data_IF_218148339236
#
_entry.id   IF_218148339236
#
_cell.length_a   1.000
_cell.length_b   1.000
_cell.length_c   1.000
_cell.angle_alpha   90.00
_cell.angle_beta   90.00
_cell.angle_gamma   90.00
#
_symmetry.space_group_name_H-M   'P 1'
#
loop_
_entity.id
_entity.type
_entity.pdbx_description
1 polymer ?
#
# COMPACT_ATOMS: atom_id res chain seq x y z
N UNK A 1 -17.93 -3.46 -16.65
CA UNK A 1 -19.30 -4.55 -15.81
C UNK A 1 -18.39 -4.97 -14.85
N UNK A 2 -18.50 -5.25 -13.22
CA UNK A 2 -18.12 -4.96 -12.61
C UNK A 2 -18.40 -6.86 -12.22
N UNK A 3 -17.42 -7.46 -12.00
CA UNK A 3 -17.32 -8.92 -11.85
C UNK A 3 -17.39 -9.32 -10.18
N UNK A 4 -18.15 -9.97 -9.56
CA UNK A 4 -17.59 -10.94 -8.06
C UNK A 4 -17.70 -11.93 -7.85
N UNK A 5 -16.66 -12.44 -7.02
CA UNK A 5 -16.57 -13.41 -6.94
C UNK A 5 -16.40 -13.75 -5.18
N UNK A 6 -17.12 -14.81 -4.94
CA UNK A 6 -16.83 -15.32 -3.39
C UNK A 6 -15.58 -16.35 -3.34
N UNK A 7 -14.73 -16.14 -2.16
CA UNK A 7 -13.56 -16.83 -2.32
C UNK A 7 -13.36 -17.41 -0.49
N UNK A 8 -13.51 -18.23 -0.17
CA UNK A 8 -13.08 -19.37 1.02
C UNK A 8 -11.84 -18.95 1.53
N UNK A 9 -11.36 -18.20 2.42
CA UNK A 9 -9.82 -18.66 3.17
C UNK A 9 -10.06 -19.73 4.24
N UNK A 10 -9.19 -20.32 4.43
CA UNK A 10 -9.56 -21.43 5.63
C UNK A 10 -8.27 -21.22 6.84
N UNK A 11 -8.85 -20.02 7.79
CA UNK A 11 -8.05 -20.24 9.10
C UNK A 11 -7.06 -21.07 9.31
N UNK A 12 -7.29 -22.81 8.77
CA UNK A 12 -6.54 -23.29 9.14
C UNK A 12 -5.05 -23.72 8.61
N UNK A 13 -5.14 -23.20 7.33
CA UNK A 13 -3.91 -23.03 6.82
C UNK A 13 -2.54 -21.92 7.45
N UNK A 14 -3.50 -20.56 8.01
CA UNK A 14 -2.93 -19.54 8.47
C UNK A 14 -4.21 -18.73 9.18
N UNK A 15 -4.07 -18.40 10.74
CA UNK A 15 -4.97 -17.60 11.43
C UNK A 15 -4.87 -16.35 11.03
N UNK A 16 -4.25 -15.81 10.69
CA UNK A 16 -3.76 -14.68 9.99
C UNK A 16 -3.79 -14.19 9.38
N UNK A 17 -4.13 -14.60 8.08
CA UNK A 17 -4.53 -14.43 6.59
C UNK A 17 -4.48 -13.06 5.68
N UNK A 18 -5.52 -12.23 6.54
CA UNK A 18 -5.71 -11.02 5.80
C UNK A 18 -4.60 -10.42 6.50
N UNK A 19 -4.40 -10.21 7.63
CA UNK A 19 -3.33 -9.27 8.45
C UNK A 19 -1.73 -9.51 7.50
N UNK A 20 -1.32 -10.52 7.48
CA UNK A 20 -0.13 -10.73 6.56
C UNK A 20 -0.36 -9.99 5.08
N UNK A 21 -1.61 -10.40 4.55
CA UNK A 21 -1.54 -9.52 3.18
C UNK A 21 -2.12 -8.47 3.46
N UNK A 22 -2.45 -7.52 4.31
CA UNK A 22 -2.81 -6.47 4.39
C UNK A 22 -1.57 -5.60 4.81
N UNK A 23 -0.53 -5.91 5.61
CA UNK A 23 0.91 -5.71 6.39
C UNK A 23 1.67 -5.17 4.59
N UNK A 24 1.89 -6.54 3.49
CA UNK A 24 2.53 -6.09 2.30
C UNK A 24 1.46 -4.99 1.46
N UNK A 25 0.08 -5.17 1.51
CA UNK A 25 -1.27 -4.12 0.82
C UNK A 25 -0.45 -2.69 1.36
N UNK A 26 0.04 -2.21 2.72
CA UNK A 26 -0.28 -1.25 2.92
C UNK A 26 1.17 -0.80 2.60
N UNK A 27 2.58 -1.49 2.65
CA UNK A 27 3.52 -0.78 2.10
C UNK A 27 3.89 -1.17 0.59
N UNK A 28 3.49 -1.94 -0.23
CA UNK A 28 3.56 -2.11 -1.30
C UNK A 28 2.32 -1.74 -2.61
N UNK A 29 1.41 -1.25 -2.13
CA UNK A 29 0.31 -0.95 -2.38
C UNK A 29 -0.49 -1.85 -3.45
N UNK A 30 -0.03 -2.85 -3.60
CA UNK A 30 -0.52 -4.23 -4.43
C UNK A 30 -0.14 -5.25 -3.56
N UNK A 31 -0.54 -6.38 -3.32
CA UNK A 31 -0.23 -7.71 -2.79
C UNK A 31 -1.06 -9.09 -3.35
N UNK A 32 -0.38 -9.79 -3.69
CA UNK A 32 -1.23 -10.80 -4.66
C UNK A 32 -1.40 -11.88 -3.63
N UNK A 33 -2.97 -12.26 -3.45
CA UNK A 33 -3.79 -13.19 -2.98
C UNK A 33 -4.08 -15.00 -3.67
N UNK A 34 -3.67 -15.96 -2.71
CA UNK A 34 -3.49 -16.94 -3.21
C UNK A 34 -4.62 -18.05 -3.06
N UNK A 35 -5.47 -18.43 -4.11
CA UNK A 35 -6.25 -19.47 -3.82
C UNK A 35 -5.43 -21.08 -3.71
N UNK A 36 -5.78 -21.63 -2.67
CA UNK A 36 -4.73 -22.56 -2.04
C UNK A 36 -6.03 -23.96 -2.78
N UNK A 37 -5.27 -24.56 -3.76
CA UNK A 37 -5.82 -26.19 -4.03
C UNK A 37 -5.79 -26.59 -2.81
N UNK A 38 -6.99 -27.42 -2.53
CA UNK A 38 -6.96 -28.79 -1.49
C UNK A 38 -6.36 -29.41 -1.54
N UNK A 39 -6.01 -30.06 -1.28
CA UNK A 39 -5.35 -31.46 -0.99
C UNK A 39 -6.18 -32.79 -1.32
N UNK A 40 -7.32 -33.01 -0.92
CA UNK A 40 -8.13 -33.42 -0.87
C UNK A 40 -9.34 -33.04 -2.32
N UNK A 41 -9.19 -32.12 -3.17
CA UNK A 41 -9.58 -31.93 -4.29
C UNK A 41 -9.26 -32.98 -5.41
N UNK A 42 -10.90 -33.80 -5.53
CA UNK A 42 -10.56 -35.00 -6.37
C UNK A 42 -11.71 -34.78 -7.88
N UNK A 43 -11.92 -33.25 -8.06
CA UNK A 43 -12.65 -32.54 -9.18
C UNK A 43 -12.62 -31.50 -9.29
N UNK A 44 -12.16 -31.28 -10.83
CA UNK A 44 -11.99 -29.68 -11.33
C UNK A 44 -13.06 -28.89 -10.53
N UNK A 45 -13.30 -27.74 -10.40
CA UNK A 45 -13.75 -26.24 -10.55
C UNK A 45 -15.40 -26.39 -11.82
N UNK A 46 -16.64 -26.77 -11.80
CA UNK A 46 -17.88 -26.97 -12.59
C UNK A 46 -17.74 -26.13 -13.42
N UNK A 47 -17.66 -24.52 -13.40
CA UNK A 47 -17.27 -23.75 -14.26
C UNK A 47 -15.92 -23.21 -14.82
N UNK A 48 -15.00 -23.68 -14.22
CA UNK A 48 -13.39 -23.41 -15.00
C UNK A 48 -13.62 -22.45 -15.57
N UNK A 49 -13.83 -22.62 -16.85
CA UNK A 49 -14.09 -22.02 -18.05
C UNK A 49 -14.54 -20.41 -17.99
N UNK A 50 -15.95 -20.59 -17.39
CA UNK A 50 -16.37 -19.03 -17.46
C UNK A 50 -15.49 -18.29 -15.75
N UNK A 51 -14.84 -18.99 -14.96
CA UNK A 51 -13.98 -18.11 -14.16
C UNK A 51 -12.59 -17.88 -14.97
N UNK A 52 -11.91 -18.77 -16.03
CA UNK A 52 -11.00 -18.48 -16.52
C UNK A 52 -11.73 -17.24 -17.91
N UNK A 53 -12.39 -16.87 -18.33
CA UNK A 53 -13.04 -15.73 -19.34
C UNK A 53 -13.38 -14.99 -18.52
N UNK A 54 -13.83 -14.56 -17.01
CA UNK A 54 -13.96 -13.61 -15.95
C UNK A 54 -12.21 -13.01 -15.91
N UNK A 55 -11.14 -13.82 -15.29
CA UNK A 55 -9.96 -13.55 -15.07
C UNK A 55 -9.30 -13.04 -16.49
N UNK A 56 -9.44 -13.12 -17.49
CA UNK A 56 -8.43 -12.48 -18.38
C UNK A 56 -9.19 -11.64 -18.81
N UNK A 57 -10.54 -10.80 -18.73
CA UNK A 57 -11.55 -9.23 -18.58
C UNK A 57 -11.06 -8.27 -17.33
N UNK A 58 -10.70 -9.33 -15.84
CA UNK A 58 -9.94 -7.98 -15.22
C UNK A 58 -8.92 -6.99 -15.19
N UNK A 59 -9.33 -5.79 -15.06
CA UNK A 59 -8.16 -5.14 -15.30
C UNK A 59 -8.45 -3.92 -14.29
N UNK A 60 -7.71 -2.97 -14.31
CA UNK A 60 -7.84 -1.41 -13.32
C UNK A 60 -9.00 -0.71 -13.85
N UNK A 61 -9.79 -1.05 -14.68
CA UNK A 61 -11.08 -0.63 -15.36
C UNK A 61 -12.44 -1.36 -15.13
N UNK A 62 -12.04 -2.44 -15.55
CA UNK A 62 -13.15 -3.79 -14.98
C UNK A 62 -12.36 -4.57 -14.25
N UNK A 63 -12.63 -4.08 -12.23
CA UNK A 63 -12.01 -4.47 -11.57
C UNK A 63 -12.65 -5.56 -11.32
N UNK A 64 -12.52 -6.81 -10.16
CA UNK A 64 -13.32 -7.79 -9.81
C UNK A 64 -12.97 -7.35 -8.13
N UNK A 65 -14.33 -7.82 -7.38
CA UNK A 65 -14.54 -7.73 -6.40
C UNK A 65 -15.08 -9.05 -5.74
N UNK A 66 -13.70 -9.24 -5.07
CA UNK A 66 -13.45 -10.55 -4.74
C UNK A 66 -13.92 -10.43 -3.08
N UNK A 67 -14.87 -11.12 -3.04
CA UNK A 67 -15.46 -11.20 -1.18
C UNK A 67 -14.84 -12.38 -0.75
N UNK A 68 -13.78 -12.19 0.35
CA UNK A 68 -13.45 -13.25 1.53
C UNK A 68 -13.69 -13.15 2.55
N UNK A 69 -13.96 -14.59 2.98
CA UNK A 69 -14.59 -15.28 3.89
C UNK A 69 -14.07 -15.95 4.73
N UNK A 70 -14.15 -16.32 6.51
CA UNK A 70 -13.82 -17.41 6.91
C UNK A 70 -15.27 -17.72 7.12
N UNK A 71 -16.20 -17.26 7.41
CA UNK A 71 -17.31 -17.17 7.84
C UNK A 71 -17.75 -16.04 9.30
N UNK A 72 -16.65 -15.72 9.79
CA UNK A 72 -16.86 -14.89 11.00
C UNK A 72 -16.77 -13.36 10.34
N UNK A 73 -15.61 -13.00 9.34
CA UNK A 73 -15.54 -12.18 8.68
C UNK A 73 -15.26 -11.89 7.34
N UNK A 74 -16.12 -10.67 7.16
CA UNK A 74 -16.13 -10.66 5.88
C UNK A 74 -15.32 -9.31 5.12
N UNK A 75 -14.62 -9.88 3.99
CA UNK A 75 -14.10 -8.50 3.67
C UNK A 75 -14.87 -8.27 1.91
N UNK A 76 -14.09 -7.48 1.08
CA UNK A 76 -13.91 -7.20 -0.50
C UNK A 76 -12.88 -6.71 -0.74
N UNK A 77 -12.35 -7.52 -1.44
CA UNK A 77 -10.79 -7.19 -2.39
C UNK A 77 -11.71 -6.53 -3.71
N UNK A 78 -10.35 -5.45 -4.20
CA UNK A 78 -10.49 -4.96 -5.38
C UNK A 78 -9.53 -5.28 -6.01
N UNK A 79 -9.34 -6.30 -7.36
CA UNK A 79 -8.71 -7.22 -7.74
C UNK A 79 -8.30 -6.85 -8.99
N UNK A 80 -7.53 -6.23 -9.82
CA UNK A 80 -6.73 -5.84 -10.54
C UNK A 80 -6.32 -6.61 -11.97
N UNK A 81 -6.11 -7.32 -11.40
CA UNK A 81 -5.87 -9.07 -12.19
C UNK A 81 -5.48 -10.26 -11.54
N UNK A 82 -6.03 -10.96 -12.43
CA UNK A 82 -5.78 -12.52 -11.83
C UNK A 82 -4.29 -13.49 -12.56
N UNK A 83 -3.56 -14.37 -12.09
CA UNK A 83 -2.56 -14.98 -12.37
C UNK A 83 -2.44 -16.41 -12.12
N UNK A 84 -1.88 -17.19 -13.04
CA UNK A 84 -1.57 -18.68 -13.07
C UNK A 84 -0.27 -18.65 -12.54
N UNK A 85 0.84 -17.94 -12.51
CA UNK A 85 2.28 -17.56 -11.98
C UNK A 85 1.68 -16.08 -11.62
N UNK A 86 2.62 -16.48 -9.92
CA UNK A 86 3.18 -15.17 -9.59
C UNK A 86 3.99 -14.43 -10.20
N UNK A 87 4.01 -13.22 -10.72
CA UNK A 87 5.57 -12.37 -11.09
C UNK A 87 5.21 -10.79 -10.68
N UNK A 88 6.50 -10.17 -10.44
CA UNK A 88 6.37 -8.95 -9.93
C UNK A 88 5.78 -8.73 -8.73
N UNK A 89 5.16 -9.26 -8.51
CA UNK A 89 3.78 -8.83 -6.64
C UNK A 89 4.25 -9.69 -5.89
N UNK A 90 4.50 -9.37 -4.46
CA UNK A 90 4.82 -9.98 -3.51
C UNK A 90 3.23 -10.81 -3.23
N UNK A 91 3.34 -12.15 -2.31
CA UNK A 91 2.30 -13.18 -1.58
C UNK A 91 3.02 -12.81 -0.33
N UNK A 92 2.56 -12.95 0.97
CA UNK A 92 2.76 -13.41 2.29
C UNK A 92 4.03 -14.95 2.15
N UNK A 93 4.94 -14.74 2.99
CA UNK A 93 6.01 -15.68 2.71
C UNK A 93 5.18 -17.76 2.76
N UNK A 94 4.30 -17.62 3.65
CA UNK A 94 3.68 -18.70 4.13
C UNK A 94 3.32 -19.48 2.78
N UNK A 95 2.72 -19.20 1.88
CA UNK A 95 2.42 -20.09 0.71
C UNK A 95 3.75 -20.15 -0.04
N UNK A 96 4.67 -19.60 0.34
CA UNK A 96 6.13 -20.94 -0.29
C UNK A 96 6.62 -21.57 0.79
N UNK A 97 7.02 -21.14 1.81
CA UNK A 97 7.40 -21.93 3.23
C UNK A 97 6.25 -23.24 3.54
N UNK A 98 5.31 -22.95 3.52
CA UNK A 98 4.69 -24.83 4.04
C UNK A 98 4.26 -25.33 2.82
N UNK A 99 4.62 -24.90 1.35
CA UNK A 99 4.22 -25.19 0.08
C UNK A 99 2.86 -25.44 -0.27
N UNK A 100 2.24 -24.44 0.16
CA UNK A 100 1.31 -24.28 -0.52
C UNK A 100 0.95 -24.55 -1.97
N UNK A 101 0.12 -25.32 -3.10
CA UNK A 101 -0.02 -25.39 -4.42
C UNK A 101 -1.17 -24.10 -4.39
N UNK A 102 -0.93 -23.20 -5.23
CA UNK A 102 -2.02 -22.75 -5.41
C UNK A 102 -2.44 -22.16 -6.69
N UNK A 103 -4.08 -22.26 -7.12
CA UNK A 103 -4.58 -22.25 -8.49
C UNK A 103 -4.68 -20.80 -9.37
N UNK A 104 -4.80 -19.80 -8.24
CA UNK A 104 -4.73 -19.08 -8.89
C UNK A 104 -4.94 -17.73 -7.93
N UNK A 105 -3.70 -16.58 -8.85
CA UNK A 105 -2.92 -15.37 -7.67
C UNK A 105 -4.05 -14.26 -8.34
N UNK A 106 -4.92 -13.47 -6.72
CA UNK A 106 -5.60 -12.24 -7.19
C UNK A 106 -4.71 -11.24 -6.70
N UNK A 107 -4.13 -9.88 -8.09
CA UNK A 107 -3.77 -9.16 -7.37
C UNK A 107 -4.35 -8.24 -6.74
N UNK A 108 -4.89 -7.80 -5.29
CA UNK A 108 -5.29 -7.29 -4.56
C UNK A 108 -4.67 -5.75 -4.18
N UNK A 109 -5.24 -4.48 -5.08
CA UNK A 109 -5.14 -3.15 -4.73
C UNK A 109 -5.65 -2.10 -3.60
N UNK A 110 -6.77 -2.62 -3.36
CA UNK A 110 -7.62 -2.48 -2.06
C UNK A 110 -8.02 -3.33 -1.36
N UNK A 111 -8.40 -3.22 -0.30
CA UNK A 111 -9.12 -4.46 0.62
C UNK A 111 -10.20 -3.82 1.82
N UNK A 112 -11.30 -3.57 1.71
CA UNK A 112 -12.26 -3.15 2.43
C UNK A 112 -13.06 -4.43 3.33
N UNK A 113 -13.22 -4.08 4.56
CA UNK A 113 -13.57 -4.62 6.02
C UNK A 113 -15.42 -4.52 6.12
N UNK A 114 -15.63 -5.34 5.63
CA UNK A 114 -17.74 -5.22 5.70
C UNK A 114 -18.26 -5.92 6.87
N UNK A 115 -17.40 -6.93 7.57
CA UNK A 115 -18.19 -7.30 8.95
C UNK A 115 -16.79 -8.33 10.04
N UNK A 116 -16.42 -7.96 10.76
CA UNK A 116 -15.11 -8.49 11.81
C UNK A 116 -15.69 -9.85 13.09
N UNK A 117 -15.37 -11.02 12.65
CA UNK A 117 -15.50 -11.72 13.93
C UNK A 117 -17.26 -11.78 14.62
N UNK A 118 -17.80 -11.99 13.50
CA UNK A 118 -19.80 -11.88 13.88
C UNK A 118 -19.96 -12.74 12.39
N UNK A 119 -20.06 -13.71 12.89
CA UNK A 119 -20.69 -15.10 12.21
C UNK A 119 -22.54 -14.80 11.53
N UNK A 120 -23.11 -14.53 12.71
CA UNK A 120 -24.30 -14.01 13.00
C UNK A 120 -24.51 -13.04 11.72
N UNK A 121 -23.89 -12.18 12.36
CA UNK A 121 -24.29 -10.77 11.12
C UNK A 121 -23.77 -11.65 9.33
N UNK A 122 -22.77 -11.69 9.09
CA UNK A 122 -22.27 -12.43 8.00
C UNK A 122 -23.14 -13.18 7.56
N UNK A 123 -23.54 -14.36 8.50
CA UNK A 123 -24.65 -14.90 7.79
C UNK A 123 -25.90 -14.98 7.00
N UNK A 124 -26.40 -13.72 8.23
CA UNK A 124 -28.47 -13.31 8.26
C UNK A 124 -28.63 -12.23 7.22
N UNK A 125 -26.95 -11.24 7.27
CA UNK A 125 -27.26 -9.87 6.97
C UNK A 125 -26.40 -9.48 5.14
N UNK A 126 -24.92 -10.50 5.32
CA UNK A 126 -24.30 -10.15 4.54
C UNK A 126 -24.56 -10.78 3.19
N UNK A 127 -24.39 -12.36 3.13
CA UNK A 127 -24.07 -13.77 2.24
C UNK A 127 -26.05 -13.75 1.68
N UNK A 128 -26.88 -13.76 2.61
CA UNK A 128 -28.42 -13.64 1.63
C UNK A 128 -28.16 -12.40 0.68
N UNK A 129 -27.50 -11.82 0.79
CA UNK A 129 -27.65 -10.19 -0.87
C UNK A 129 -27.01 -11.17 -1.90
N UNK A 130 -26.45 -12.23 -1.62
CA UNK A 130 -26.12 -13.03 -2.73
C UNK A 130 -26.95 -13.76 -3.77
N UNK A 131 -26.79 -13.89 -5.04
CA UNK A 131 -27.33 -14.92 -5.57
C UNK A 131 -26.26 -15.64 -6.28
N UNK A 132 -26.39 -17.08 -6.51
CA UNK A 132 -25.78 -17.80 -7.20
C UNK A 132 -25.74 -18.07 -8.73
N UNK A 133 -25.44 -17.58 -10.01
CA UNK A 133 -26.09 -17.60 -11.29
C UNK A 133 -25.98 -19.08 -11.72
N UNK A 134 -24.83 -19.50 -11.72
CA UNK A 134 -24.16 -21.00 -11.78
C UNK A 134 -24.96 -22.41 -11.00
N UNK A 135 -25.26 -21.70 -9.88
CA UNK A 135 -26.84 -22.61 -9.14
C UNK A 135 -27.95 -22.36 -9.07
N UNK A 136 -28.72 -22.06 -10.48
CA UNK A 136 -30.34 -21.89 -10.44
C UNK A 136 -30.56 -20.74 -10.02
N UNK A 137 -29.60 -20.03 -9.73
CA UNK A 137 -30.11 -17.91 -9.43
C UNK A 137 -30.29 -18.13 -8.44
N UNK A 138 -30.35 -18.90 -7.58
CA UNK A 138 -30.83 -19.43 -5.92
C UNK A 138 -30.18 -18.19 -5.55
N UNK A 139 -30.68 -17.47 -4.32
CA UNK A 139 -29.83 -17.13 -2.88
C UNK A 139 -29.06 -17.54 -2.49
N UNK A 140 -27.75 -17.46 -2.19
CA UNK A 140 -26.45 -18.07 -1.50
C UNK A 140 -27.43 -18.29 -0.39
N UNK A 141 -26.67 -19.80 -0.08
CA UNK A 141 -26.97 -20.13 1.29
C UNK A 141 -25.82 -21.00 1.90
N UNK A 142 -25.43 -20.74 2.80
CA UNK A 142 -24.23 -21.66 3.79
C UNK A 142 -24.30 -23.13 3.66
N UNK A 143 -25.76 -23.55 4.11
CA UNK A 143 -25.54 -25.16 4.26
C UNK A 143 -26.55 -25.50 2.94
N UNK A 144 -25.93 -27.02 2.28
CA UNK A 144 -27.53 -27.94 1.64
C UNK A 144 -26.61 -27.49 0.18
N UNK A 145 -25.91 -26.94 0.15
CA UNK A 145 -25.20 -26.54 -1.81
C UNK A 145 -23.67 -27.40 -1.51
N UNK A 146 -23.11 -28.04 -2.59
CA UNK A 146 -21.66 -28.31 -3.18
C UNK A 146 -21.41 -26.97 -3.87
N UNK A 147 -21.24 -25.96 -3.31
CA UNK A 147 -20.67 -24.68 -4.09
C UNK A 147 -19.06 -24.84 -4.06
N UNK A 148 -18.43 -25.02 -5.56
CA UNK A 148 -16.91 -25.21 -6.34
C UNK A 148 -16.64 -23.31 -5.69
N UNK A 149 -15.40 -23.49 -5.06
CA UNK A 149 -14.67 -21.91 -4.67
C UNK A 149 -13.01 -21.64 -5.74
N UNK A 150 -13.33 -20.53 -6.45
CA UNK A 150 -14.30 -19.15 -6.33
C UNK A 150 -15.79 -18.92 -6.98
N UNK A 151 -16.35 -18.81 -6.03
CA UNK A 151 -17.99 -19.00 -6.30
C UNK A 151 -18.11 -17.76 -6.89
N UNK A 152 -19.09 -18.02 -8.30
CA UNK A 152 -19.26 -17.02 -9.01
C UNK A 152 -20.63 -16.15 -8.79
N UNK A 153 -20.96 -15.02 -8.11
CA UNK A 153 -21.99 -14.57 -7.42
C UNK A 153 -22.68 -13.04 -8.10
N UNK A 154 -24.19 -12.84 -8.02
CA UNK A 154 -24.18 -11.50 -7.96
C UNK A 154 -25.06 -11.15 -6.91
N UNK A 155 -25.12 -9.45 -6.65
CA UNK A 155 -25.35 -8.95 -5.73
C UNK A 155 -26.68 -8.77 -6.16
N UNK A 156 -27.98 -8.99 -5.22
CA UNK A 156 -29.39 -8.38 -5.87
C UNK A 156 -29.24 -6.93 -5.54
N UNK A 157 -28.66 -6.46 -4.63
CA UNK A 157 -28.67 -5.06 -4.96
C UNK A 157 -26.82 -4.54 -5.22
N UNK A 158 -26.69 -4.09 -6.89
CA UNK A 158 -25.72 -3.80 -7.18
C UNK A 158 -24.97 -2.95 -6.46
N UNK A 159 -23.81 -3.18 -6.09
CA UNK A 159 -23.08 -1.94 -4.92
C UNK A 159 -21.28 -2.13 -5.61
N UNK A 160 -20.97 -1.18 -5.95
CA UNK A 160 -19.16 -1.11 -6.14
C UNK A 160 -18.69 -0.23 -5.15
N UNK A 161 -18.10 -1.13 -4.27
CA UNK A 161 -17.33 -1.15 -2.95
C UNK A 161 -16.65 -0.14 -2.93
N UNK A 162 -15.82 0.10 -4.14
CA UNK A 162 -14.91 1.19 -4.63
C UNK A 162 -14.91 2.22 -5.56
N UNK A 163 -16.02 2.40 -5.23
CA UNK A 163 -16.75 3.36 -6.30
C UNK A 163 -15.67 4.96 -6.22
N UNK A 164 -15.32 5.14 -4.98
CA UNK A 164 -14.64 6.54 -4.17
C UNK A 164 -13.50 5.96 -4.84
N UNK A 165 -12.47 6.98 -5.09
CA UNK A 165 -11.12 7.09 -5.58
C UNK A 165 -10.28 7.11 -3.98
N UNK A 166 -10.57 7.22 -3.01
CA UNK A 166 -9.96 6.84 -1.70
C UNK A 166 -9.68 5.28 -1.14
N UNK A 167 -8.67 5.09 -0.45
CA UNK A 167 -8.28 3.44 -0.56
C UNK A 167 -8.68 3.30 0.51
N UNK A 168 -9.25 2.06 0.85
CA UNK A 168 -10.19 1.43 2.24
C UNK A 168 -9.18 0.66 3.36
N UNK A 169 -8.14 -0.14 2.29
CA UNK A 169 -7.16 -0.92 3.14
C UNK A 169 -6.26 0.05 4.49
N UNK A 170 -6.37 1.49 4.83
CA UNK A 170 -5.79 1.93 5.73
C UNK A 170 -6.27 1.69 7.01
N UNK A 171 -7.75 1.78 6.51
CA UNK A 171 -8.99 1.67 7.61
C UNK A 171 -9.54 0.08 8.17
N UNK A 172 -8.80 -1.02 7.46
CA UNK A 172 -9.35 -1.98 8.22
C UNK A 172 -8.40 -2.25 9.44
N UNK A 173 -9.35 -3.41 9.80
CA UNK A 173 -9.27 -3.58 11.74
C UNK A 173 -9.20 -1.82 12.48
N UNK A 174 -9.71 -0.82 11.69
CA UNK A 174 -9.80 0.03 12.52
C UNK A 174 -11.00 0.59 13.03
N UNK A 175 -11.03 1.09 14.27
CA UNK A 175 -12.56 1.48 15.14
C UNK A 175 -12.97 2.81 14.46
N UNK A 176 -14.26 2.57 14.41
CA UNK A 176 -14.82 4.40 14.02
C UNK A 176 -14.36 5.31 14.74
N UNK A 177 -13.78 5.20 15.84
CA UNK A 177 -13.35 6.31 16.91
C UNK A 177 -11.88 7.42 16.46
N UNK A 178 -11.12 6.19 15.84
CA UNK A 178 -10.03 5.48 15.18
C UNK A 178 -10.21 6.68 13.37
N UNK A 179 -11.29 6.24 13.03
CA UNK A 179 -11.34 6.53 11.26
C UNK A 179 -11.85 7.99 11.76
N UNK A 180 -12.69 8.80 12.66
CA UNK A 180 -12.97 9.90 13.27
C UNK A 180 -11.95 10.94 13.32
N UNK A 181 -11.09 10.54 14.21
CA UNK A 181 -10.19 11.21 14.93
C UNK A 181 -8.99 11.00 13.92
N UNK A 182 -8.77 10.12 12.92
CA UNK A 182 -8.22 10.59 11.85
C UNK A 182 -9.07 11.54 11.15
N UNK A 183 -10.02 11.69 10.39
CA UNK A 183 -10.94 12.34 9.10
C UNK A 183 -10.54 13.95 9.87
N UNK A 184 -10.77 13.89 11.27
CA UNK A 184 -10.52 15.43 11.98
C UNK A 184 -8.95 15.96 11.70
N UNK A 185 -8.10 15.29 12.30
CA UNK A 185 -6.82 15.73 12.20
C UNK A 185 -6.09 16.29 10.53
N UNK A 186 -7.30 15.26 9.76
CA UNK A 186 -6.86 15.65 8.22
C UNK A 186 -7.15 16.85 7.91
N UNK A 187 -8.47 16.72 8.38
CA UNK A 187 -9.71 18.34 7.56
C UNK A 187 -9.32 19.17 8.96
N UNK A 188 -8.64 19.59 10.00
CA UNK A 188 -8.53 20.42 10.43
C UNK A 188 -6.60 21.02 10.65
N UNK A 189 -6.01 19.94 10.64
CA UNK A 189 -4.44 19.90 10.32
C UNK A 189 -3.54 19.92 9.15
N UNK A 190 -3.63 18.38 9.39
CA UNK A 190 -3.05 18.16 7.87
C UNK A 190 -2.82 18.22 6.61
N UNK A 191 -4.19 18.31 7.11
CA UNK A 191 -4.85 18.42 5.17
C UNK A 191 -4.30 17.32 4.39
N UNK A 192 -4.32 17.75 2.88
CA UNK A 192 -3.52 16.64 1.91
C UNK A 192 -2.37 16.36 2.55
N UNK A 193 -1.38 16.62 2.82
CA UNK A 193 -0.07 16.23 2.99
C UNK A 193 -0.38 15.40 4.21
N UNK A 194 -1.37 14.65 4.74
CA UNK A 194 -1.58 13.80 5.64
C UNK A 194 -0.96 12.15 4.61
N UNK A 195 -2.32 12.36 3.62
CA UNK A 195 -1.88 10.93 2.51
C UNK A 195 -0.40 10.87 2.12
N UNK A 196 0.42 11.92 2.09
CA UNK A 196 1.92 11.17 1.63
C UNK A 196 2.78 11.38 3.18
N UNK A 197 2.51 11.10 4.27
CA UNK A 197 3.07 10.49 5.55
C UNK A 197 3.60 8.62 5.12
N UNK A 198 3.83 7.94 5.85
CA UNK A 198 4.16 6.94 5.80
C UNK A 198 2.89 6.73 6.75
N UNK A 199 2.44 4.96 6.15
CA UNK A 199 1.11 4.99 7.05
C UNK A 199 1.16 4.74 8.14
N UNK A 200 2.03 3.98 8.71
CA UNK A 200 2.21 3.87 10.32
C UNK A 200 2.53 5.10 10.91
N UNK A 201 2.84 6.32 10.46
CA UNK A 201 3.20 7.57 10.42
C UNK A 201 1.87 8.46 11.25
N UNK A 202 1.00 8.01 9.70
CA UNK A 202 -0.39 8.01 10.27
C UNK A 202 -0.99 7.79 11.14
N UNK A 203 -1.16 6.13 11.51
CA UNK A 203 -2.02 5.82 12.04
C UNK A 203 -1.25 6.34 13.67
N UNK A 204 0.27 6.09 14.16
CA UNK A 204 0.63 6.21 15.45
C UNK A 204 0.29 7.41 15.87
N UNK A 205 0.34 8.56 15.34
CA UNK A 205 -0.38 10.22 15.28
C UNK A 205 -1.93 10.12 15.76
N UNK A 206 -2.75 9.41 14.79
CA UNK A 206 -3.76 9.17 15.45
C UNK A 206 -4.46 7.97 16.80
N UNK A 207 -3.41 7.24 16.88
CA UNK A 207 -3.17 6.40 18.05
C UNK A 207 -2.95 7.23 19.41
N UNK A 208 -2.19 7.96 18.97
CA UNK A 208 -1.44 9.00 20.06
C UNK A 208 -2.32 10.23 20.46
N UNK A 209 -3.37 10.79 19.38
CA UNK A 209 -3.91 11.90 19.50
C UNK A 209 -5.89 10.88 20.55
N UNK A 210 -5.96 9.45 19.97
CA UNK A 210 -7.20 9.04 20.85
C UNK A 210 -6.44 8.98 22.38
N UNK A 211 -5.27 8.63 22.54
CA UNK A 211 -4.46 8.66 24.27
C UNK A 211 -4.49 9.81 24.55
N UNK A 212 -4.18 10.62 24.35
CA UNK A 212 -4.72 12.17 24.52
C UNK A 212 -5.87 12.40 25.18
N UNK A 213 -6.88 12.58 24.01
CA UNK A 213 -8.26 13.42 23.96
C UNK A 213 -8.87 12.16 25.07
N UNK A 214 -8.86 11.13 25.03
CA UNK A 214 -9.16 9.78 26.14
C UNK A 214 -8.82 10.69 27.98
N UNK A 215 -7.31 10.73 27.55
CA UNK A 215 -6.54 11.09 29.38
C UNK A 215 -6.41 12.46 29.36
N UNK A 216 -6.52 13.05 28.83
CA UNK A 216 -6.34 14.67 29.08
C UNK A 216 -6.67 15.38 30.10
N UNK A 217 -8.02 14.66 30.95
CA UNK A 217 -8.63 15.33 32.22
C UNK A 217 -7.99 14.45 33.39
N UNK A 218 -7.09 13.57 33.56
CA UNK A 218 -6.70 13.40 33.96
C UNK A 218 -4.66 13.42 34.57
N UNK A 219 -5.24 14.67 35.65
CA UNK A 219 -3.51 15.16 35.64
C UNK A 219 -2.49 13.87 36.09
N UNK A 220 -2.73 12.62 36.36
CA UNK A 220 -1.97 11.78 37.15
C UNK A 220 -1.49 10.56 36.01
N UNK A 221 -1.90 10.65 34.71
CA UNK A 221 -2.37 9.55 33.67
C UNK A 221 -0.40 9.81 33.48
N UNK A 222 0.03 8.52 33.18
CA UNK A 222 1.18 9.00 32.46
C UNK A 222 1.36 8.47 30.90
N UNK A 223 1.55 10.03 30.22
CA UNK A 223 1.81 9.50 28.57
C UNK A 223 2.97 9.25 27.76
N UNK A 224 3.47 8.36 28.65
CA UNK A 224 4.99 7.46 28.02
C UNK A 224 4.66 6.95 26.70
N UNK A 225 3.03 6.31 26.74
CA UNK A 225 2.99 5.32 25.27
C UNK A 225 2.77 6.12 24.24
N UNK A 226 1.85 7.83 24.23
CA UNK A 226 1.88 8.57 23.59
C UNK A 226 3.42 8.60 22.97
N UNK A 227 4.04 9.22 24.05
CA UNK A 227 5.49 9.61 23.02
C UNK A 227 6.15 8.48 22.55
N UNK A 228 5.90 6.81 22.81
CA UNK A 228 6.24 6.38 22.22
C UNK A 228 5.57 6.16 20.59
N UNK A 229 4.36 6.23 20.55
CA UNK A 229 3.84 6.21 19.53
C UNK A 229 4.18 7.86 18.47
N UNK A 230 4.44 8.65 19.13
CA UNK A 230 5.50 9.81 18.30
C UNK A 230 6.84 9.54 17.90
N UNK A 231 7.04 9.11 18.85
CA UNK A 231 8.95 8.58 18.42
C UNK A 231 9.17 7.83 17.50
N UNK A 232 7.66 6.77 17.50
CA UNK A 232 7.77 5.96 15.57
C UNK A 232 7.74 6.71 14.74
N UNK A 233 6.76 7.96 15.01
CA UNK A 233 6.46 9.13 13.80
C UNK A 233 7.87 9.80 13.73
N UNK A 234 8.52 10.14 13.93
CA UNK A 234 9.91 11.12 13.92
C UNK A 234 10.88 10.27 13.35
N UNK A 235 10.89 8.93 14.36
CA UNK A 235 11.65 7.93 13.57
C UNK A 235 11.93 7.57 12.10
N UNK A 236 10.42 7.25 11.74
CA UNK A 236 10.04 6.90 10.72
C UNK A 236 9.99 8.12 8.83
N UNK A 237 9.54 8.81 9.51
CA UNK A 237 9.82 10.45 8.54
C UNK A 237 11.03 11.07 8.56
N UNK A 238 12.04 10.58 9.63
CA UNK A 238 13.32 11.03 9.29
C UNK A 238 14.03 10.04 8.27
N UNK A 239 13.49 8.67 8.84
CA UNK A 239 14.37 8.11 7.74
C UNK A 239 13.77 8.46 6.40
N UNK A 240 12.87 8.18 5.87
CA UNK A 240 12.05 8.77 4.46
C UNK A 240 13.07 9.63 4.27
N UNK A 241 13.03 10.98 4.84
CA UNK A 241 13.90 12.24 4.62
C UNK A 241 15.09 11.52 4.42
N UNK A 242 15.87 11.21 4.99
CA UNK A 242 17.42 10.83 4.81
C UNK A 242 17.20 10.60 3.40
N UNK A 243 16.86 9.18 3.34
CA UNK A 243 16.47 8.47 1.80
C UNK A 243 16.20 9.81 0.69
N UNK A 244 15.39 10.56 0.66
CA UNK A 244 15.07 11.68 0.06
C UNK A 244 16.28 12.57 -0.07
N UNK A 245 16.74 12.99 0.86
CA UNK A 245 18.23 13.53 0.89
C UNK A 245 19.39 12.88 -0.41
N UNK A 246 19.30 11.25 0.25
CA UNK A 246 20.26 10.59 -0.31
C UNK A 246 20.48 10.92 -2.08
N UNK A 247 18.77 10.09 -2.39
CA UNK A 247 18.55 10.47 -3.52
C UNK A 247 18.66 11.14 -4.52
N UNK A 248 18.60 12.77 -3.67
CA UNK A 248 18.18 14.34 -4.06
C UNK A 248 19.95 14.54 -4.61
N UNK A 249 20.73 14.13 -3.36
CA UNK A 249 21.79 14.64 -3.49
C UNK A 249 22.95 13.86 -4.61
N UNK A 250 22.16 12.40 -4.70
CA UNK A 250 23.09 11.72 -5.61
C UNK A 250 23.25 11.92 -7.31
N UNK A 251 22.32 12.93 -7.34
CA UNK A 251 22.15 13.55 -8.40
C UNK A 251 22.72 14.47 -8.93
N UNK A 252 23.33 15.21 -8.00
CA UNK A 252 23.98 16.02 -7.94
C UNK A 252 25.76 15.79 -7.87
N UNK A 253 26.17 15.09 -6.41
CA UNK A 253 27.05 14.38 -6.46
C UNK A 253 27.34 12.60 -6.52
N UNK A 254 27.20 12.28 -7.42
CA UNK A 254 27.07 10.56 -7.38
C UNK A 254 28.32 9.98 -6.44
N UNK A 255 29.29 10.37 -5.74
CA UNK A 255 30.11 9.70 -5.15
C UNK A 255 29.73 9.95 -3.09
N UNK A 256 28.49 10.70 -3.65
CA UNK A 256 27.85 10.52 -2.17
C UNK A 256 27.30 9.19 -1.93
N UNK A 257 27.02 8.50 -2.66
CA UNK A 257 26.62 7.21 -2.55
C UNK A 257 27.82 5.79 -2.12
N UNK A 258 28.81 6.09 -2.04
CA UNK A 258 30.17 5.44 -1.71
C UNK A 258 30.62 5.77 -0.05
N UNK A 259 30.13 6.81 0.49
CA UNK A 259 30.75 7.63 1.79
C UNK A 259 29.70 6.29 2.87
N UNK A 260 30.78 6.21 3.58
CA UNK A 260 30.86 4.76 4.30
C UNK A 260 29.99 5.30 5.76
N UNK A 261 29.07 4.69 6.24
CA UNK A 261 28.82 5.51 7.58
C UNK A 261 28.06 4.01 8.66
N UNK A 262 28.59 4.48 10.35
CA UNK A 262 28.23 3.23 10.80
C UNK A 262 26.55 3.18 11.13
N UNK A 263 26.02 2.24 11.38
CA UNK A 263 24.46 1.83 11.58
C UNK A 263 24.52 0.63 12.91
N UNK A 264 25.00 1.13 14.35
CA UNK A 264 24.69 -0.11 14.84
C UNK A 264 25.82 -0.82 15.05
N UNK A 265 26.96 -0.37 14.86
CA UNK A 265 28.08 -1.76 14.60
C UNK A 265 28.26 -2.54 13.10
N UNK A 266 27.08 -2.34 12.60
CA UNK A 266 27.38 -2.40 11.13
C UNK A 266 28.38 -1.16 10.17
N UNK A 267 28.85 -1.78 9.51
CA UNK A 267 29.66 -0.35 8.19
C UNK A 267 28.72 -0.34 7.01
N UNK A 268 27.88 0.24 6.65
CA UNK A 268 27.13 0.47 5.47
C UNK A 268 27.17 1.93 4.76
N UNK A 269 27.23 1.59 3.32
CA UNK A 269 27.18 3.16 2.60
C UNK A 269 25.63 3.93 2.67
N UNK A 270 26.01 5.22 2.31
CA UNK A 270 24.63 5.92 2.05
C UNK A 270 23.82 4.97 0.92
N UNK A 271 24.47 4.31 -0.37
CA UNK A 271 24.00 3.65 -0.98
C UNK A 271 23.19 1.98 -1.08
N UNK A 272 23.68 1.98 0.43
CA UNK A 272 23.02 0.81 1.01
C UNK A 272 21.80 1.33 2.12
N UNK A 273 21.54 2.28 2.14
CA UNK A 273 20.54 3.08 2.99
C UNK A 273 19.43 3.64 2.26
N UNK A 274 19.96 4.16 0.96
CA UNK A 274 18.87 4.31 -0.15
C UNK A 274 18.17 3.27 -0.55
N UNK A 275 19.13 2.53 -1.33
CA UNK A 275 18.56 1.35 -1.60
C UNK A 275 17.54 -0.11 -0.74
N UNK A 276 17.86 0.48 0.37
CA UNK A 276 17.56 -0.35 1.66
C UNK A 276 18.25 -1.67 1.60
N UNK A 277 19.34 -1.95 1.19
CA UNK A 277 20.11 -3.13 1.39
C UNK A 277 20.57 -3.80 2.34
N UNK A 278 20.82 -4.30 2.91
CA UNK A 278 21.20 -4.99 4.09
C UNK A 278 21.17 -3.76 5.60
N UNK A 279 20.05 -3.12 5.52
CA UNK A 279 19.52 -2.15 6.44
C UNK A 279 18.00 -2.35 6.53
N UNK A 280 17.75 -2.71 8.33
CA UNK A 280 16.78 -2.92 8.62
C UNK A 280 16.35 -1.97 9.34
N UNK A 281 14.67 -1.64 9.59
CA UNK A 281 14.00 -0.20 10.02
C UNK A 281 14.66 -0.26 11.60
N UNK A 282 15.08 -1.73 11.92
CA UNK A 282 15.39 -1.57 13.72
C UNK A 282 16.82 -0.95 13.86
N UNK A 283 17.58 -0.83 12.59
CA UNK A 283 18.87 -0.57 12.34
C UNK A 283 19.14 1.16 12.70
N UNK A 284 17.75 1.57 12.60
CA UNK A 284 17.75 3.45 12.17
C UNK A 284 17.17 3.56 12.93
N UNK A 285 17.13 4.23 14.33
CA UNK A 285 16.78 4.59 15.40
C UNK A 285 17.15 5.68 15.60
N UNK A 286 16.69 6.80 16.61
CA UNK A 286 17.11 8.55 16.73
C UNK A 286 18.04 8.54 16.72
N UNK A 287 19.14 7.69 17.48
CA UNK A 287 20.54 8.09 17.16
C UNK A 287 21.12 8.07 15.89
N UNK A 288 20.69 6.94 15.04
CA UNK A 288 21.18 6.86 13.74
C UNK A 288 20.70 8.01 12.66
N UNK A 289 19.15 8.43 13.01
CA UNK A 289 18.85 9.27 11.94
C UNK A 289 19.69 11.02 12.46
N UNK A 290 19.87 11.18 13.89
CA UNK A 290 20.71 12.24 14.12
C UNK A 290 21.79 12.62 13.62
N UNK A 291 22.90 11.42 13.77
CA UNK A 291 24.39 10.89 13.28
C UNK A 291 24.09 11.08 11.41
N UNK A 292 23.51 10.48 10.89
CA UNK A 292 23.14 10.47 9.45
C UNK A 292 23.36 12.44 9.12
N UNK A 293 22.31 12.45 9.83
CA UNK A 293 21.80 13.79 9.21
C UNK A 293 23.04 15.45 9.58
N UNK A 294 23.36 14.96 10.59
CA UNK A 294 25.29 15.66 10.80
C UNK A 294 25.67 15.34 10.48
N UNK A 295 25.71 14.20 9.36
CA UNK A 295 27.00 13.62 8.72
C UNK A 295 27.84 14.77 7.70
N UNK A 296 29.04 14.87 7.92
CA UNK A 296 29.53 15.93 7.03
C UNK A 296 29.64 16.28 5.70
N UNK A 297 29.21 14.54 5.04
CA UNK A 297 29.31 14.63 3.59
C UNK A 297 27.66 15.48 3.43
N UNK A 298 26.62 15.53 4.09
CA UNK A 298 25.46 16.46 3.98
C UNK A 298 25.76 17.98 4.25
N UNK A 299 26.65 17.60 5.21
CA UNK A 299 26.62 19.32 5.41
C UNK A 299 27.66 20.12 3.93
N UNK A 300 28.65 18.93 3.56
CA UNK A 300 29.54 19.81 2.49
C UNK A 300 28.99 20.29 1.71
N UNK A 301 27.68 19.55 1.28
CA UNK A 301 26.90 19.43 -0.13
C UNK A 301 25.61 20.75 0.25
N UNK A 302 25.59 21.56 1.86
CA UNK A 302 24.32 22.06 2.31
C UNK A 302 23.70 23.18 0.89
N UNK A 303 25.19 23.73 0.57
CA UNK A 303 24.66 24.80 -0.65
C UNK A 303 24.03 24.10 -1.54
N UNK A 304 24.17 22.75 -1.79
CA UNK A 304 23.24 22.18 -3.01
C UNK A 304 21.66 22.34 -2.75
N UNK A 305 21.22 22.24 -1.60
CA UNK A 305 19.88 21.72 -1.04
C UNK A 305 19.43 23.46 -1.05
N UNK A 306 18.04 23.18 -1.41
CA UNK A 306 16.95 24.30 -0.93
C UNK A 306 17.14 24.92 0.25
N UNK A 307 17.26 26.16 0.24
CA UNK A 307 17.74 27.28 1.46
C UNK A 307 16.85 26.81 2.97
N UNK A 308 15.70 26.50 2.66
CA UNK A 308 14.57 26.06 3.75
C UNK A 308 14.89 24.00 4.10
N UNK A 309 15.26 23.44 3.15
CA UNK A 309 15.56 22.19 3.06
C UNK A 309 16.86 22.00 4.08
N UNK A 310 17.84 22.80 3.25
CA UNK A 310 19.67 22.72 4.13
C UNK A 310 19.40 23.13 5.52
N UNK A 311 18.33 24.43 5.65
CA UNK A 311 18.39 24.90 7.55
C UNK A 311 17.66 24.14 8.09
N UNK A 312 16.34 23.65 7.74
CA UNK A 312 15.63 22.57 8.02
C UNK A 312 16.04 21.25 9.00
N UNK A 313 16.17 20.32 7.57
CA UNK A 313 17.44 19.13 8.13
C UNK A 313 17.96 18.92 8.02
N UNK A 314 19.39 20.02 7.88
CA UNK A 314 20.70 19.50 8.58
C UNK A 314 20.68 20.51 9.99
N UNK A 315 20.15 21.60 10.33
CA UNK A 315 20.21 22.15 11.55
C UNK A 315 18.96 22.37 12.46
N UNK A 316 18.18 22.28 12.16
CA UNK A 316 16.78 22.20 13.04
C UNK A 316 16.80 20.60 13.84
N UNK A 317 15.90 19.88 12.12
CA UNK A 317 15.82 18.38 12.71
C UNK A 317 16.80 17.41 13.66
N UNK A 318 17.92 17.87 13.90
CA UNK A 318 18.84 16.89 14.38
C UNK A 318 18.62 17.32 15.80
N UNK A 319 18.56 18.73 15.75
CA UNK A 319 18.39 19.32 17.71
C UNK A 319 17.25 19.02 18.58
N UNK A 320 15.78 18.92 17.35
CA UNK A 320 14.48 18.60 17.58
C UNK A 320 14.57 16.87 18.07
N UNK A 321 14.71 16.11 17.09
CA UNK A 321 15.12 14.94 17.46
C UNK A 321 16.36 14.77 18.98
N UNK A 322 17.28 15.35 19.28
CA UNK A 322 18.07 15.24 20.50
C UNK A 322 17.09 15.44 21.70
N UNK A 323 16.33 16.57 22.00
CA UNK A 323 15.46 17.17 22.61
C UNK A 323 14.16 16.14 22.71
N UNK A 324 13.89 16.05 21.71
CA UNK A 324 12.78 14.73 22.06
C UNK A 324 13.44 13.24 22.21
N UNK A 325 14.14 12.88 22.27
CA UNK A 325 14.98 11.70 22.53
C UNK A 325 15.29 11.52 24.00
N UNK A 326 15.63 12.45 24.45
CA UNK A 326 15.72 12.96 26.10
C UNK A 326 14.57 12.83 26.73
N UNK A 327 13.28 13.42 26.21
CA UNK A 327 12.30 13.29 26.94
C UNK A 327 11.45 11.80 27.02
N UNK A 328 11.91 11.17 25.33
CA UNK A 328 11.65 9.71 25.39
C UNK A 328 12.27 9.28 26.35
N UNK A 329 13.13 8.81 26.37
CA UNK A 329 14.70 8.05 27.80
C UNK A 329 13.92 8.31 28.87
N UNK A 330 13.67 9.85 29.48
CA UNK A 330 13.18 9.60 30.87
C UNK A 330 11.84 8.68 31.18
N UNK A 331 11.16 9.06 30.18
CA UNK A 331 9.40 8.87 30.09
C UNK A 331 9.18 7.31 30.42
N UNK A 332 10.25 6.79 29.47
CA UNK A 332 10.26 5.13 29.14
C UNK A 332 11.21 4.37 30.22
N UNK A 333 11.93 5.15 31.19
CA UNK A 333 12.74 4.12 31.71
C UNK A 333 13.25 5.23 33.66
N UNK A 334 12.55 5.93 33.63
CA UNK A 334 12.87 6.67 34.77
C UNK A 334 11.74 7.47 35.39
N UNK A 335 10.58 8.03 34.38
CA UNK A 335 9.25 8.75 35.20
C UNK A 335 8.50 8.77 34.35
N UNK A 336 7.24 8.87 34.92
CA UNK A 336 5.76 9.13 33.91
C UNK A 336 6.10 10.63 33.11
N UNK A 337 5.27 10.66 32.10
CA UNK A 337 5.58 11.46 31.19
C UNK A 337 4.00 12.56 31.92
N UNK A 338 4.29 13.62 32.15
CA UNK A 338 2.95 14.36 32.64
C UNK A 338 2.49 15.36 31.41
N UNK A 339 1.19 15.74 31.61
CA UNK A 339 0.84 16.23 30.72
C UNK A 339 0.67 17.51 29.78
N UNK A 340 1.65 18.22 31.03
CA UNK A 340 2.14 19.51 30.39
C UNK A 340 3.23 18.99 29.02
N UNK A 341 4.27 17.99 29.36
CA UNK A 341 5.44 17.46 28.48
C UNK A 341 4.30 16.75 27.20
N UNK A 342 3.44 15.90 27.48
CA UNK A 342 2.83 15.80 26.31
C UNK A 342 2.15 16.65 25.41
N UNK A 343 1.33 17.56 25.92
CA UNK A 343 1.34 18.80 25.10
C UNK A 343 2.33 19.62 24.87
N UNK A 344 3.55 20.00 25.59
CA UNK A 344 4.69 20.40 24.45
C UNK A 344 5.19 19.37 22.96
N UNK A 345 5.01 18.27 23.69
CA UNK A 345 5.20 17.13 22.23
C UNK A 345 4.58 17.47 21.05
N UNK A 346 3.04 17.41 21.30
CA UNK A 346 2.04 17.43 20.77
C UNK A 346 2.07 18.93 20.17
N UNK A 347 2.39 19.81 20.24
CA UNK A 347 2.46 21.22 19.99
C UNK A 347 3.53 21.00 18.69
N UNK A 348 4.57 20.18 18.91
CA UNK A 348 5.79 20.59 17.85
C UNK A 348 5.93 19.46 16.69
N UNK A 349 5.29 18.31 17.27
CA UNK A 349 5.02 17.39 16.45
C UNK A 349 4.07 17.84 15.19
N UNK A 350 2.87 18.53 15.62
CA UNK A 350 1.80 18.01 14.89
C UNK A 350 1.77 20.44 14.60
N UNK A 351 1.94 20.70 15.41
CA UNK A 351 1.97 22.68 14.61
C UNK A 351 0.33 22.48 15.79
N UNK A 352 0.21 22.40 16.67
CA UNK A 352 -0.90 22.57 17.25
C UNK A 352 -0.95 23.75 18.52
N UNK A 353 -1.57 24.98 19.08
CA UNK A 353 -1.57 25.50 20.18
C UNK A 353 -1.74 24.67 21.39
N UNK A 354 -0.78 25.12 22.62
CA UNK A 354 -0.90 24.21 24.11
C UNK A 354 -2.43 24.83 24.38
N UNK A 355 -2.62 25.86 24.57
CA UNK A 355 -3.69 26.85 25.04
C UNK A 355 -4.43 27.88 24.10
N UNK A 356 -5.08 28.26 24.26
CA UNK A 356 -5.88 29.61 23.70
C UNK A 356 -4.84 30.69 23.70
N UNK A 357 -4.03 30.86 24.92
CA UNK A 357 -3.06 32.07 25.15
C UNK A 357 -1.91 31.82 24.21
N UNK A 358 -1.78 31.06 24.08
CA UNK A 358 -0.49 30.39 23.11
C UNK A 358 -0.50 31.07 21.77
N UNK A 359 0.72 32.59 21.90
CA UNK A 359 0.59 33.76 21.49
C UNK A 359 1.38 33.15 19.36
N UNK A 360 2.54 32.13 19.84
CA UNK A 360 3.19 31.52 19.20
C UNK A 360 3.23 30.35 18.76
N UNK A 361 2.27 29.17 17.48
CA UNK A 361 2.40 28.32 17.42
C UNK A 361 3.38 27.73 16.75
N UNK A 362 4.12 26.62 17.99
CA UNK A 362 5.40 25.84 16.96
C UNK A 362 5.33 25.53 15.27
N UNK A 363 6.23 25.95 14.22
CA UNK A 363 5.87 25.12 13.27
C UNK A 363 6.10 23.33 13.19
N UNK A 364 5.13 23.02 12.76
CA UNK A 364 5.14 21.72 12.58
C UNK A 364 6.68 20.72 12.21
N UNK A 365 7.09 19.99 13.16
CA UNK A 365 8.22 18.96 12.43
C UNK A 365 7.52 18.03 11.59
N UNK A 366 6.62 17.67 11.23
CA UNK A 366 6.19 16.58 10.57
C UNK A 366 5.57 17.48 9.54
N UNK A 367 5.19 18.56 9.34
CA UNK A 367 5.24 19.00 7.80
C UNK A 367 5.96 19.49 7.36
N UNK A 368 6.79 19.81 8.10
CA UNK A 368 8.24 20.36 7.69
C UNK A 368 8.78 19.49 6.97
N UNK A 369 8.95 18.26 7.74
CA UNK A 369 10.04 16.65 7.18
C UNK A 369 8.96 16.97 5.52
N UNK A 370 7.55 16.98 5.59
CA UNK A 370 7.05 16.37 4.13
C UNK A 370 7.02 17.90 3.24
N UNK A 371 7.67 18.99 3.51
CA UNK A 371 7.68 19.88 2.83
C UNK A 371 8.94 19.63 2.26
N UNK A 372 10.10 19.97 3.03
CA UNK A 372 11.61 19.22 2.60
C UNK A 372 11.51 18.28 1.64
N UNK A 373 11.27 16.66 1.71
CA UNK A 373 10.39 15.91 1.03
C UNK A 373 10.05 16.32 -0.35
N UNK A 374 9.02 17.22 -0.05
CA UNK A 374 8.25 17.57 -1.40
C UNK A 374 9.34 18.57 -2.52
N UNK A 375 10.63 19.27 -1.28
CA UNK A 375 11.26 20.48 -2.37
C UNK A 375 12.28 19.68 -2.79
N UNK A 376 12.81 18.41 -2.23
CA UNK A 376 14.18 17.77 -2.60
C UNK A 376 13.67 16.25 -3.62
N UNK A 377 12.64 16.51 -3.96
CA UNK A 377 12.12 15.07 -4.93
C UNK A 377 12.87 14.99 -6.21
N UNK A 378 12.93 13.50 -5.94
CA UNK A 378 14.12 13.10 -7.14
C UNK A 378 13.86 13.41 -8.41
N UNK A 379 14.35 13.72 -9.87
CA UNK A 379 13.33 13.38 -11.22
C UNK A 379 13.31 11.92 -10.79
N UNK A 380 12.07 11.32 -11.25
CA UNK A 380 11.25 10.22 -11.69
C UNK A 380 12.40 9.24 -12.49
N UNK A 381 12.72 8.43 -12.24
CA UNK A 381 13.35 6.99 -12.70
C UNK A 381 12.97 7.00 -13.89
N UNK A 382 13.69 7.16 -15.38
CA UNK A 382 12.84 7.34 -16.79
C UNK A 382 11.97 6.19 -16.95
N UNK A 383 10.94 6.27 -17.09
CA UNK A 383 9.65 5.33 -17.51
C UNK A 383 10.69 5.08 -18.91
N UNK A 384 10.71 3.53 -18.76
CA UNK A 384 11.38 2.38 -19.83
C UNK A 384 9.91 2.43 -20.97
N UNK A 385 9.65 3.93 -21.68
CA UNK A 385 8.47 4.41 -22.93
C UNK A 385 9.58 5.10 -23.52
N UNK A 386 10.60 5.00 -24.31
CA UNK A 386 10.92 5.41 -25.19
C UNK A 386 9.82 5.23 -26.63
N UNK A 387 8.95 5.49 -26.80
CA UNK A 387 8.05 5.96 -27.91
C UNK A 387 9.37 6.57 -28.88
N UNK A 388 9.04 5.48 -30.12
CA UNK A 388 10.07 5.29 -30.95
C UNK A 388 9.16 6.36 -32.02
N UNK A 389 9.72 7.68 -31.92
CA UNK A 389 9.00 8.60 -33.27
C UNK A 389 8.33 7.95 -34.70
N UNK A 390 7.22 7.95 -34.56
CA UNK A 390 6.54 7.39 -35.81
C UNK A 390 6.33 8.43 -36.63
N UNK A 391 6.83 7.47 -37.79
CA UNK A 391 6.97 7.79 -39.33
C UNK A 391 5.67 8.95 -39.91
N UNK A 392 5.77 9.76 -40.08
CA UNK A 392 4.01 10.09 -40.41
C UNK A 392 3.85 9.46 -42.01
N UNK A 393 2.89 8.76 -42.57
CA UNK A 393 2.55 8.56 -43.56
C UNK A 393 2.40 10.22 -44.45
N UNK A 394 3.51 9.82 -45.57
CA UNK A 394 3.26 10.95 -47.12
C UNK A 394 2.01 10.44 -47.51
N UNK A 395 1.06 11.15 -47.99
CA UNK A 395 -0.14 11.23 -48.50
C UNK A 395 0.82 10.83 -50.51
N UNK A 396 0.39 9.73 -51.20
CA UNK A 396 0.99 10.15 -52.70
C UNK A 396 -0.11 11.12 -53.39
N UNK A 397 0.27 11.81 -54.23
CA UNK A 397 0.08 12.62 -55.37
C UNK A 397 0.18 11.90 -56.63
N UNK A 398 -0.76 11.84 -56.99
CA UNK A 398 -1.43 11.87 -58.84
C UNK A 398 -0.48 12.30 -59.55
N UNK A 399 -0.21 11.25 -60.79
CA UNK A 399 0.11 11.88 -61.94
C UNK A 399 0.49 10.28 -62.61
N UNK A 400 -0.71 10.56 -63.88
CA UNK A 400 -0.69 9.72 -65.33
C UNK A 400 1.25 9.84 -66.02
N UNK A 401 1.51 8.50 -66.69
CA UNK A 401 0.45 8.13 -67.76
C UNK A 401 0.77 6.52 -68.36
N UNK A 402 0.26 5.79 -69.08
CA UNK A 402 0.00 5.51 -70.47
C UNK A 402 1.31 3.62 -70.85
N UNK A 403 1.26 2.91 -71.68
CA UNK A 403 0.60 2.13 -71.30
C UNK A 403 1.29 0.60 -71.54
N UNK A 404 0.91 -0.39 -70.85
CA UNK A 404 0.70 -2.22 -72.01
C UNK A 404 2.11 -2.79 -73.22
N UNK A 405 2.67 -4.05 -72.80
CA UNK A 405 1.22 -5.18 -73.11
C UNK A 405 1.84 -6.16 -71.85
N UNK A 406 0.51 -7.02 -71.60
CA UNK A 406 0.67 -8.47 -71.40
C UNK A 406 1.75 -9.45 -71.80
N UNK A 407 1.69 -10.52 -70.75
CA UNK A 407 1.80 -12.11 -71.35
C UNK A 407 0.78 -12.86 -70.07
N UNK A 408 -0.23 -13.61 -70.94
CA UNK A 408 -1.24 -14.72 -70.55
C UNK A 408 -0.18 -15.86 -69.27
N UNK A 409 -1.19 -16.55 -68.52
CA UNK A 409 -1.20 -18.05 -68.51
C UNK A 409 -1.94 -18.48 -67.30
N UNK A 410 -2.90 -18.49 -66.78
CA UNK A 410 -4.13 -20.07 -66.77
C UNK A 410 -3.14 -21.11 -65.62
N UNK A 411 -4.00 -21.62 -64.75
CA UNK A 411 -4.59 -22.90 -64.47
C UNK A 411 -5.46 -22.38 -62.97
N UNK A 412 -6.61 -23.10 -63.27
CA UNK A 412 -7.63 -22.78 -62.09
C UNK A 412 -7.66 -24.57 -60.93
N UNK A 413 -8.21 -24.49 -60.65
CA UNK A 413 -8.25 -25.02 -58.88
C UNK A 413 -8.31 -26.71 -58.93
N UNK A 414 -8.17 -26.96 -57.50
CA UNK A 414 -8.32 -28.46 -56.91
C UNK A 414 -8.82 -28.56 -55.32
N UNK A 415 -9.87 -28.60 -55.25
CA UNK A 415 -10.70 -28.70 -54.30
C UNK A 415 -10.25 -29.74 -53.65
N UNK A 416 -10.33 -30.07 -52.24
CA UNK A 416 -9.88 -31.33 -51.51
C UNK A 416 -11.02 -31.24 -50.17
N UNK A 417 -11.95 -32.28 -50.30
CA UNK A 417 -12.99 -32.31 -49.39
C UNK A 417 -11.87 -33.79 -48.62
N UNK A 418 -12.06 -33.57 -46.83
CA UNK A 418 -11.75 -34.81 -46.47
C UNK A 418 -12.94 -34.89 -45.55
N UNK A 419 -13.16 -36.41 -45.17
CA UNK A 419 -14.63 -36.99 -44.54
C UNK A 419 -13.98 -37.10 -42.79
N UNK A 420 -15.01 -37.39 -42.43
CA UNK A 420 -15.36 -37.52 -40.92
C UNK A 420 -14.69 -39.49 -40.38
N UNK A 421 -13.61 -39.73 -40.12
CA UNK A 421 -14.31 -40.72 -38.73
C UNK A 421 -14.35 -40.45 -37.46
N UNK A 422 -15.47 -41.18 -37.15
CA UNK A 422 -15.48 -41.87 -35.73
C UNK A 422 -14.57 -42.73 -34.94
N UNK A 423 -14.02 -42.50 -33.73
CA UNK A 423 -14.39 -43.78 -32.58
C UNK A 423 -14.18 -42.62 -31.39
#
# INVERSE_FOLDING_TARGET
>A
MIFNLLLLYNPFYKKDVIELHLEILKKEKRVAFGKIRSKSKDKEHKFLQTLQDIYKNVNSTNFLQLFLTDWDNLFVAKVEAVQSHLDQVRAPDYYQKEKHDVEAWFIVTDLRELERNNFIVVRDKHLPKFTTPNYGDHTFRLYGNDYDYPLIINMKEPHNYFERQEKFYPNVFKTQNFRNTKQSLIDVNLGVSAYSLHYESLDNIVYAELEYQANKQDPLYDFSTMLVKYSKVLEQESYLLIKDLIGFLSTIEPAILNVDCSLKHKKVTLEDIWQCKNVFKKDIDFKACQDLLRHRSFYDLKEKLPPFSASFALEQLPNELEKFAKIRNEGVHARAITLQEAQLTRSQILGVAIDQKTIKIPNSLVKNMLQVRHEIKPPSPPSSSTQKPSLAPQKPTLASSKPVPAKFKSKNPQTMHIVIRNR
#
